data_IF_531271712941
#
_entry.id   IF_531271712941
#
_cell.length_a   1.000
_cell.length_b   1.000
_cell.length_c   1.000
_cell.angle_alpha   90.00
_cell.angle_beta   90.00
_cell.angle_gamma   90.00
#
_symmetry.space_group_name_H-M   'P 1'
#
loop_
_entity.id
_entity.type
_entity.pdbx_description
1 polymer ?
#
# COMPACT_ATOMS: atom_id res chain seq x y z
N UNK A 1 -37.93 15.61 -23.42
CA UNK A 1 -38.18 16.15 -22.25
C UNK A 1 -37.73 14.76 -21.24
N UNK A 2 -36.11 15.50 -20.62
CA UNK A 2 -35.73 15.20 -19.74
C UNK A 2 -36.48 14.93 -18.33
N UNK A 3 -36.46 14.01 -17.63
CA UNK A 3 -37.40 13.27 -16.15
C UNK A 3 -37.16 13.90 -15.31
N UNK A 4 -37.36 14.52 -13.75
CA UNK A 4 -36.10 14.06 -12.70
C UNK A 4 -35.61 12.86 -12.31
N UNK A 5 -36.40 11.39 -12.79
CA UNK A 5 -35.79 10.48 -12.60
C UNK A 5 -34.41 10.09 -13.34
N UNK A 6 -34.12 10.84 -14.70
CA UNK A 6 -33.22 10.65 -15.13
C UNK A 6 -32.24 11.89 -15.10
N UNK A 7 -31.52 12.73 -14.12
CA UNK A 7 -30.95 13.54 -13.81
C UNK A 7 -30.64 12.83 -12.32
N UNK A 8 -31.72 12.22 -11.51
CA UNK A 8 -31.03 11.50 -10.43
C UNK A 8 -30.29 10.56 -10.64
N UNK A 9 -30.76 9.87 -11.62
CA UNK A 9 -30.00 8.37 -11.88
C UNK A 9 -28.76 8.78 -12.68
N UNK A 10 -28.59 9.74 -13.56
CA UNK A 10 -26.93 10.96 -14.23
C UNK A 10 -26.52 10.69 -12.76
N UNK A 11 -26.42 11.89 -12.00
CA UNK A 11 -25.75 12.11 -10.74
C UNK A 11 -25.81 11.04 -9.83
N UNK A 12 -26.47 9.79 -9.63
CA UNK A 12 -26.26 8.74 -9.04
C UNK A 12 -24.76 7.99 -9.42
N UNK A 13 -24.70 7.79 -10.69
CA UNK A 13 -23.95 7.27 -11.74
C UNK A 13 -22.51 8.13 -11.64
N UNK A 14 -23.07 9.13 -11.51
CA UNK A 14 -21.13 10.10 -11.27
C UNK A 14 -20.88 9.73 -9.94
N UNK A 15 -21.80 10.08 -9.02
CA UNK A 15 -21.16 10.17 -7.61
C UNK A 15 -20.63 8.78 -7.57
N UNK A 16 -21.62 7.29 -7.94
CA UNK A 16 -20.60 6.22 -8.23
C UNK A 16 -19.49 5.88 -8.47
N UNK A 17 -19.30 7.02 -9.81
CA UNK A 17 -17.87 6.14 -10.60
C UNK A 17 -16.83 7.47 -10.02
N UNK A 18 -17.46 8.94 -9.24
CA UNK A 18 -16.27 9.46 -8.40
C UNK A 18 -16.05 8.73 -7.47
N UNK A 19 -16.57 8.16 -6.32
CA UNK A 19 -16.52 7.54 -5.12
C UNK A 19 -15.74 6.57 -5.55
N UNK A 20 -15.52 5.23 -6.85
CA UNK A 20 -15.08 4.32 -6.39
C UNK A 20 -13.63 4.71 -7.49
N UNK A 21 -13.28 5.84 -8.38
CA UNK A 21 -12.20 6.05 -8.16
C UNK A 21 -11.21 6.82 -7.41
N UNK A 22 -11.99 7.40 -6.43
CA UNK A 22 -11.13 7.81 -5.06
C UNK A 22 -10.81 7.02 -4.29
N UNK A 23 -11.41 5.86 -4.04
CA UNK A 23 -11.57 4.46 -2.93
C UNK A 23 -10.14 3.88 -3.85
N UNK A 24 -10.74 3.50 -5.09
CA UNK A 24 -9.19 2.82 -5.98
C UNK A 24 -7.70 3.55 -5.96
N UNK A 25 -7.81 4.92 -6.26
CA UNK A 25 -6.24 5.57 -5.75
C UNK A 25 -5.89 5.69 -4.32
N UNK A 26 -6.92 5.80 -3.27
CA UNK A 26 -6.21 5.67 -2.19
C UNK A 26 -5.71 3.93 -1.50
N UNK A 27 -6.67 2.99 -2.17
CA UNK A 27 -6.43 1.69 -2.21
C UNK A 27 -4.67 1.63 -2.66
N UNK A 28 -4.63 1.96 -4.07
CA UNK A 28 -3.85 2.06 -4.93
C UNK A 28 -1.87 2.59 -4.24
N UNK A 29 -2.32 3.81 -4.13
CA UNK A 29 -1.51 4.61 -3.19
C UNK A 29 -1.15 3.72 -1.90
N UNK A 30 -1.36 3.32 -1.24
CA UNK A 30 -1.50 2.51 0.29
C UNK A 30 -0.52 1.28 0.06
N UNK A 31 -1.11 0.79 -1.30
CA UNK A 31 -0.45 -0.71 -1.83
C UNK A 31 0.93 -0.63 -2.21
N UNK A 32 0.76 0.37 -2.91
CA UNK A 32 2.18 0.57 -3.79
C UNK A 32 3.50 1.19 -2.56
N UNK A 33 3.16 2.02 -1.52
CA UNK A 33 3.72 2.23 -0.50
C UNK A 33 4.04 1.26 -0.10
N UNK A 34 3.42 0.05 0.70
CA UNK A 34 3.40 -1.24 1.78
C UNK A 34 4.68 -1.82 0.30
N UNK A 35 4.25 -2.38 -0.11
CA UNK A 35 5.19 -3.14 -1.82
C UNK A 35 6.50 -1.96 -1.85
N UNK A 36 6.54 -0.94 -1.96
CA UNK A 36 8.03 -0.51 -1.96
C UNK A 36 9.00 -0.05 -0.49
N UNK A 37 8.15 0.05 0.33
CA UNK A 37 9.17 -0.49 1.31
C UNK A 37 9.18 -1.75 1.74
N UNK A 38 8.80 -2.78 1.54
CA UNK A 38 8.63 -4.25 2.36
C UNK A 38 10.41 -4.44 1.20
N UNK A 39 9.75 -4.13 -0.14
CA UNK A 39 11.53 -4.51 -0.80
C UNK A 39 12.27 -4.24 -0.82
N UNK A 40 12.71 -2.64 0.17
CA UNK A 40 13.85 -2.02 0.28
C UNK A 40 13.98 -2.95 1.54
N UNK A 41 13.25 -3.33 2.32
CA UNK A 41 13.55 -4.22 3.68
C UNK A 41 14.10 -5.72 2.99
N UNK A 42 13.58 -6.37 2.20
CA UNK A 42 14.11 -7.40 1.89
C UNK A 42 15.18 -7.37 0.83
N UNK A 43 16.04 -5.98 0.48
CA UNK A 43 17.26 -5.38 -0.34
C UNK A 43 18.47 -5.47 0.58
N UNK A 44 17.66 -4.56 2.01
CA UNK A 44 18.70 -3.81 2.80
C UNK A 44 18.91 -5.34 3.92
N UNK A 45 18.25 -6.51 3.99
CA UNK A 45 18.16 -7.60 5.01
C UNK A 45 19.22 -8.41 4.12
N UNK A 46 18.86 -8.72 2.90
CA UNK A 46 19.79 -9.26 1.64
C UNK A 46 20.92 -9.25 1.39
N UNK A 47 21.34 -8.05 1.40
CA UNK A 47 23.15 -7.11 1.89
C UNK A 47 23.39 -7.56 3.05
N UNK A 48 22.82 -7.91 3.68
CA UNK A 48 23.25 -8.06 5.26
C UNK A 48 24.37 -6.70 6.06
N UNK A 49 24.01 -5.91 5.31
CA UNK A 49 24.68 -4.12 5.90
C UNK A 49 24.02 -3.75 7.23
N UNK A 50 22.84 -3.70 7.12
CA UNK A 50 21.53 -3.30 8.19
C UNK A 50 21.28 -4.65 9.49
N UNK A 51 21.29 -3.87 10.42
CA UNK A 51 20.36 -5.07 11.26
C UNK A 51 18.60 -4.47 10.96
N UNK A 52 17.79 -5.76 11.62
CA UNK A 52 16.68 -5.56 11.34
C UNK A 52 15.98 -4.13 12.27
N UNK A 53 16.69 -3.61 13.75
CA UNK A 53 16.46 -2.19 14.38
C UNK A 53 17.14 -1.16 13.43
N UNK A 54 18.12 -1.12 12.89
CA UNK A 54 18.12 -0.15 12.07
C UNK A 54 17.76 -0.14 10.54
N UNK A 55 17.34 -0.66 10.13
CA UNK A 55 16.33 -1.10 8.90
C UNK A 55 15.36 0.12 9.56
N UNK A 56 14.42 -0.83 10.46
CA UNK A 56 13.13 -0.02 10.91
C UNK A 56 13.56 1.55 11.34
N UNK A 57 14.69 1.93 11.46
CA UNK A 57 14.60 3.55 12.05
C UNK A 57 15.11 4.01 10.80
N UNK A 58 15.79 3.84 9.94
CA UNK A 58 16.37 4.44 8.62
C UNK A 58 15.08 4.75 7.87
N UNK A 59 13.94 3.32 7.67
CA UNK A 59 12.81 3.52 6.62
C UNK A 59 11.62 4.33 7.48
N UNK A 60 12.49 4.45 8.76
CA UNK A 60 10.44 4.91 9.50
C UNK A 60 9.42 4.15 9.51
N UNK A 61 9.84 2.71 9.49
CA UNK A 61 8.71 1.53 9.64
C UNK A 61 8.77 0.85 11.07
N UNK A 62 7.54 0.05 11.33
CA UNK A 62 7.53 -0.32 12.25
C UNK A 62 8.82 -1.66 12.78
N UNK A 63 9.06 -1.73 13.91
CA UNK A 63 10.21 -2.87 13.55
C UNK A 63 9.46 -4.23 13.71
N UNK A 64 8.38 -4.68 14.38
CA UNK A 64 7.81 -6.06 14.05
C UNK A 64 7.82 -6.69 12.80
N UNK A 65 7.28 -5.58 11.89
CA UNK A 65 6.84 -5.76 9.92
C UNK A 65 8.66 -5.83 9.82
N UNK A 66 9.44 -5.13 10.09
CA UNK A 66 11.36 -5.68 9.71
C UNK A 66 11.35 -7.13 10.15
N UNK A 67 10.91 -7.49 10.98
CA UNK A 67 11.52 -8.96 11.94
C UNK A 67 10.35 -9.82 11.15
N UNK A 68 8.74 -9.55 11.02
CA UNK A 68 8.58 -10.74 9.85
C UNK A 68 9.37 -11.11 9.01
N UNK A 69 9.49 -9.70 8.13
CA UNK A 69 10.13 -9.95 7.05
C UNK A 69 11.43 -10.28 6.68
N UNK A 70 12.26 -10.39 7.43
CA UNK A 70 13.79 -10.74 7.90
C UNK A 70 13.40 -12.47 8.33
N UNK A 71 12.10 -12.93 8.92
CA UNK A 71 12.11 -14.28 9.20
C UNK A 71 12.01 -15.10 7.96
N UNK A 72 11.01 -14.29 6.68
CA UNK A 72 10.83 -15.06 5.75
C UNK A 72 11.68 -15.15 4.81
N UNK A 73 12.84 -14.07 4.71
CA UNK A 73 13.76 -13.90 4.04
C UNK A 73 14.89 -15.13 4.47
N UNK A 74 15.10 -15.34 5.80
CA UNK A 74 16.02 -16.25 6.59
C UNK A 74 15.46 -17.99 5.88
N UNK A 75 14.05 -18.25 6.31
CA UNK A 75 13.44 -19.40 5.91
C UNK A 75 13.28 -19.89 4.60
N UNK A 76 13.95 -18.97 3.82
CA UNK A 76 13.61 -19.18 1.94
C UNK A 76 15.31 -19.49 1.45
N UNK A 77 16.26 -19.25 2.12
CA UNK A 77 17.52 -20.10 2.33
C UNK A 77 18.08 -21.44 2.80
#
# INVERSE_FOLDING_TARGET
MYTVIDLLRDQGIEKGIEKGRQEGRQEGLQQGLQQGRQEDIEKLLSKGILSPPEIASVLEVDRAWVEEIARRVAGNK
#
